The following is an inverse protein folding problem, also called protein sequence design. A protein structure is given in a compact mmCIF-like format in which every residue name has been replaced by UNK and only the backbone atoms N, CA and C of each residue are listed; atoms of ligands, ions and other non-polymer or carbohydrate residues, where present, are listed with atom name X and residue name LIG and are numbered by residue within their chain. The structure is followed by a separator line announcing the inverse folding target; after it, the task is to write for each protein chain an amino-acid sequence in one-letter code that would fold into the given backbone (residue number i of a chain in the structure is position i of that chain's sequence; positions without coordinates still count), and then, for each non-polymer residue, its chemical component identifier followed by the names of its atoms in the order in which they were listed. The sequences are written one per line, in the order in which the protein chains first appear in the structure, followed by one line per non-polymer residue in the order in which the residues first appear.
data_IF_599200191002
#
_entry.id   IF_599200191002
#
_cell.length_a   1.000
_cell.length_b   1.000
_cell.length_c   1.000
_cell.angle_alpha   90.00
_cell.angle_beta   90.00
_cell.angle_gamma   90.00
#
_symmetry.space_group_name_H-M   'P 1'
#
loop_
_entity.id
_entity.type
_entity.pdbx_description
1 polymer ?
#
# COMPACT_ATOMS: atom_id res chain seq x y z
N UNK A 1 15.43 -11.71 -30.14
CA UNK A 1 14.66 -10.47 -30.20
C UNK A 1 13.32 -9.40 -29.33
N UNK A 2 14.10 -8.31 -28.46
CA UNK A 2 13.31 -7.67 -27.73
C UNK A 2 12.33 -7.09 -28.44
N UNK A 3 10.68 -7.71 -27.59
CA UNK A 3 9.27 -7.24 -28.30
C UNK A 3 9.40 -5.98 -27.59
N UNK A 4 9.97 -5.27 -26.80
CA UNK A 4 9.42 -3.32 -26.22
C UNK A 4 9.88 -2.74 -27.76
N UNK A 5 11.46 -3.25 -28.12
CA UNK A 5 11.80 -2.20 -29.27
C UNK A 5 11.50 -2.33 -30.61
N UNK A 6 10.72 -3.37 -30.79
CA UNK A 6 9.87 -3.50 -32.36
C UNK A 6 9.01 -2.94 -32.73
N UNK A 7 9.14 -1.73 -33.71
CA UNK A 7 8.32 -1.33 -33.90
C UNK A 7 7.02 -1.58 -34.84
N UNK A 8 5.54 -1.75 -33.95
CA UNK A 8 4.12 -2.20 -33.79
C UNK A 8 4.12 -3.13 -32.75
N UNK A 9 4.96 -3.59 -31.44
CA UNK A 9 4.64 -4.11 -30.41
C UNK A 9 3.78 -3.39 -29.60
N UNK A 10 2.32 -3.86 -29.03
CA UNK A 10 1.72 -3.12 -28.06
C UNK A 10 1.87 -4.15 -26.68
N UNK A 11 2.01 -2.72 -25.29
CA UNK A 11 2.17 -3.73 -24.14
C UNK A 11 0.29 -3.24 -23.65
N UNK A 12 0.19 -4.22 -23.34
CA UNK A 12 -1.06 -4.96 -22.97
C UNK A 12 -1.31 -5.55 -21.60
N UNK A 13 -2.09 -4.26 -20.42
CA UNK A 13 -2.54 -4.90 -19.30
C UNK A 13 -3.68 -5.21 -19.11
N UNK A 14 -3.71 -6.62 -19.26
CA UNK A 14 -5.28 -6.83 -19.30
C UNK A 14 -6.07 -7.89 -17.90
N UNK A 15 -7.14 -7.50 -18.06
CA UNK A 15 -7.71 -8.56 -16.94
C UNK A 15 -8.71 -9.27 -17.19
N UNK A 16 -8.64 -9.97 -17.08
CA UNK A 16 -9.88 -11.49 -17.40
C UNK A 16 -10.74 -11.78 -16.02
N UNK A 17 -11.89 -11.01 -16.24
CA UNK A 17 -13.16 -12.20 -15.18
C UNK A 17 -13.51 -13.02 -15.19
N UNK A 18 -12.70 -14.05 -16.40
CA UNK A 18 -13.18 -15.54 -16.14
C UNK A 18 -11.96 -15.89 -15.60
N UNK A 19 -10.88 -15.40 -15.23
CA UNK A 19 -10.02 -16.21 -14.04
C UNK A 19 -9.41 -15.53 -13.52
N UNK A 20 -10.35 -14.19 -13.01
CA UNK A 20 -10.03 -12.75 -11.94
C UNK A 20 -8.35 -12.37 -11.91
N UNK A 21 -8.02 -12.27 -13.08
CA UNK A 21 -5.92 -12.19 -13.06
C UNK A 21 -6.20 -11.18 -14.04
N UNK A 22 -4.79 -10.34 -13.70
CA UNK A 22 -4.29 -9.58 -14.93
C UNK A 22 -2.65 -9.88 -15.27
N UNK A 23 -2.96 -10.48 -16.48
CA UNK A 23 -1.70 -10.31 -17.71
C UNK A 23 -1.08 -9.28 -17.90
N UNK A 24 0.04 -9.38 -18.50
CA UNK A 24 0.62 -8.27 -19.34
C UNK A 24 1.44 -8.69 -20.64
N UNK A 25 0.83 -8.60 -21.81
CA UNK A 25 0.98 -9.27 -23.04
C UNK A 25 1.53 -7.76 -23.72
N UNK A 26 2.60 -8.74 -24.97
CA UNK A 26 3.49 -7.92 -25.31
C UNK A 26 3.12 -8.39 -26.91
N UNK A 27 2.12 -7.95 -27.63
CA UNK A 27 1.91 -8.62 -28.91
C UNK A 27 1.72 -7.34 -29.82
N UNK A 28 1.66 -7.63 -30.96
CA UNK A 28 1.42 -6.84 -31.97
C UNK A 28 0.16 -7.29 -32.77
N UNK A 29 -1.18 -7.57 -31.58
CA UNK A 29 -2.35 -8.09 -32.37
C UNK A 29 -3.28 -8.19 -30.89
N UNK A 30 -3.71 -7.86 -31.08
CA UNK A 30 -5.81 -8.15 -30.30
C UNK A 30 -6.37 -9.24 -30.15
N UNK A 31 -6.17 -10.32 -31.54
CA UNK A 31 -7.21 -11.11 -31.64
C UNK A 31 -7.46 -12.04 -31.21
N UNK A 32 -6.73 -12.58 -29.88
CA UNK A 32 -7.07 -13.72 -29.18
C UNK A 32 -7.96 -13.04 -27.54
N UNK A 33 -7.87 -11.45 -27.37
CA UNK A 33 -8.25 -11.17 -26.31
C UNK A 33 -9.70 -10.17 -26.34
N UNK A 34 -10.71 -10.48 -25.55
CA UNK A 34 -12.28 -10.08 -25.37
C UNK A 34 -12.15 -9.56 -24.91
N UNK A 35 -12.23 -8.11 -25.47
CA UNK A 35 -11.69 -6.47 -25.50
C UNK A 35 -13.10 -5.94 -25.00
N UNK A 36 -13.83 -5.77 -24.29
CA UNK A 36 -14.96 -4.95 -24.13
C UNK A 36 -14.63 -3.30 -23.37
N UNK A 37 -13.63 -3.11 -22.90
CA UNK A 37 -13.25 -2.05 -22.11
C UNK A 37 -11.32 -1.76 -22.53
N UNK A 38 -11.17 -0.73 -23.03
CA UNK A 38 -9.71 -0.11 -22.82
C UNK A 38 -9.52 1.45 -23.12
N UNK A 39 -8.03 1.47 -22.44
CA UNK A 39 -8.06 2.65 -22.07
C UNK A 39 -6.66 2.73 -22.49
N UNK A 40 -6.10 3.47 -23.42
CA UNK A 40 -4.03 4.55 -23.47
C UNK A 40 -4.28 5.24 -22.16
N UNK A 41 -2.70 4.75 -21.49
CA UNK A 41 -2.31 5.72 -20.88
C UNK A 41 -0.13 5.62 -21.07
N UNK A 42 0.60 6.83 -21.06
CA UNK A 42 1.99 6.90 -21.31
C UNK A 42 2.31 6.70 -19.79
N UNK A 43 3.70 5.48 -19.95
CA UNK A 43 4.34 5.38 -18.96
C UNK A 43 5.55 6.17 -19.32
N UNK A 44 5.26 7.60 -18.37
CA UNK A 44 6.55 8.91 -18.33
C UNK A 44 7.70 8.49 -18.76
N UNK A 45 8.19 7.34 -17.71
CA UNK A 45 9.65 6.56 -17.05
C UNK A 45 10.10 5.65 -18.35
N UNK A 46 9.70 5.56 -18.82
CA UNK A 46 9.96 4.31 -19.86
C UNK A 46 9.66 4.66 -21.45
N UNK A 47 8.49 5.66 -21.75
CA UNK A 47 8.09 6.49 -22.91
C UNK A 47 7.70 5.61 -23.67
N UNK A 48 6.85 4.53 -22.80
CA UNK A 48 5.93 3.57 -23.50
C UNK A 48 4.47 3.71 -23.19
N UNK A 49 3.36 3.69 -24.85
CA UNK A 49 1.78 3.57 -24.10
C UNK A 49 1.99 2.08 -23.72
N UNK A 50 0.81 1.98 -23.00
CA UNK A 50 0.47 0.80 -22.17
C UNK A 50 -1.18 1.15 -22.45
N UNK A 51 -2.13 -0.01 -23.24
CA UNK A 51 -3.11 -0.40 -22.92
C UNK A 51 -3.91 -1.45 -21.89
N UNK A 52 -4.67 -0.54 -20.85
CA UNK A 52 -4.95 -0.88 -19.92
C UNK A 52 -6.67 -1.76 -20.53
N UNK A 53 -6.83 -3.03 -20.70
CA UNK A 53 -8.17 -4.00 -21.26
C UNK A 53 -8.72 -4.96 -20.41
N UNK A 54 -10.04 -4.64 -20.88
CA UNK A 54 -10.81 -5.57 -19.60
C UNK A 54 -11.66 -6.31 -20.75
N UNK A 55 -12.38 -7.87 -20.45
CA UNK A 55 -13.68 -8.37 -20.99
C UNK A 55 -14.71 -7.53 -20.07
N UNK A 56 -14.31 -6.86 -19.09
CA UNK A 56 -15.49 -6.00 -18.40
C UNK A 56 -16.18 -5.05 -19.04
N UNK A 57 -17.40 -5.17 -19.22
CA UNK A 57 -18.56 -4.10 -19.67
C UNK A 57 -17.92 -2.69 -18.43
N UNK A 58 -17.73 -1.25 -19.26
CA UNK A 58 -18.20 -0.22 -18.57
C UNK A 58 -19.27 -0.05 -18.03
N UNK A 59 -19.56 0.23 -16.94
CA UNK A 59 -20.70 0.84 -16.25
C UNK A 59 -19.98 2.57 -15.87
N UNK A 60 -21.10 2.92 -16.71
CA UNK A 60 -20.98 4.48 -16.18
C UNK A 60 -21.62 5.25 -15.36
N UNK A 61 -20.78 5.05 -14.37
CA UNK A 61 -20.95 5.63 -13.14
C UNK A 61 -21.04 7.33 -13.30
N UNK A 62 -21.87 8.15 -13.94
CA UNK A 62 -22.00 9.02 -14.11
C UNK A 62 -22.12 10.29 -12.22
N UNK A 63 -21.10 9.61 -11.10
CA UNK A 63 -21.33 9.79 -9.92
C UNK A 63 -20.15 11.07 -10.11
N UNK A 64 -20.69 12.23 -10.30
CA UNK A 64 -19.81 13.55 -9.76
C UNK A 64 -19.45 13.40 -8.39
N UNK A 65 -17.54 13.35 -8.36
CA UNK A 65 -16.88 13.68 -7.92
C UNK A 65 -17.13 14.97 -7.33
N UNK A 66 -18.16 15.26 -5.90
CA UNK A 66 -18.29 16.45 -5.52
C UNK A 66 -17.32 16.78 -4.38
N UNK A 67 -16.46 17.94 -5.40
CA UNK A 67 -15.13 17.93 -4.92
C UNK A 67 -15.07 19.33 -3.64
N UNK A 68 -16.26 19.58 -2.92
CA UNK A 68 -16.63 20.89 -2.31
C UNK A 68 -16.45 20.49 -0.87
N UNK A 69 -16.83 19.35 0.11
CA UNK A 69 -16.59 19.07 1.13
C UNK A 69 -15.03 18.73 1.64
N UNK A 70 -13.81 18.48 0.75
CA UNK A 70 -12.48 17.96 0.99
C UNK A 70 -11.68 18.47 2.24
N UNK A 71 -11.84 19.51 2.52
CA UNK A 71 -10.50 19.80 3.57
C UNK A 71 -10.81 19.72 5.33
N UNK A 72 -11.75 18.96 5.84
CA UNK A 72 -12.41 19.15 6.73
C UNK A 72 -12.47 16.84 6.42
N UNK A 73 -12.86 16.68 5.45
CA UNK A 73 -12.49 15.48 5.07
C UNK A 73 -11.40 14.59 4.55
N UNK A 74 -9.97 15.31 4.22
CA UNK A 74 -8.85 15.47 4.45
C UNK A 74 -7.82 14.96 5.49
N UNK A 75 -8.36 15.37 6.65
CA UNK A 75 -7.67 15.32 8.00
C UNK A 75 -8.44 13.75 8.49
N UNK A 76 -9.95 13.50 8.78
CA UNK A 76 -10.15 12.58 8.78
C UNK A 76 -10.07 11.49 7.64
N UNK A 77 -9.77 11.50 6.71
CA UNK A 77 -9.12 10.58 5.62
C UNK A 77 -7.81 10.02 6.08
N UNK A 78 -6.89 10.92 6.19
CA UNK A 78 -5.51 10.80 6.44
C UNK A 78 -5.24 9.91 7.71
N UNK A 79 -6.52 9.79 8.83
CA UNK A 79 -6.74 9.41 9.87
C UNK A 79 -6.92 8.10 9.60
N UNK A 80 -7.91 7.70 8.79
CA UNK A 80 -8.51 6.68 8.27
C UNK A 80 -7.52 5.81 7.44
N UNK A 81 -6.15 6.35 6.93
CA UNK A 81 -5.86 5.75 5.82
C UNK A 81 -4.65 5.10 7.01
N UNK A 82 -4.15 5.83 7.82
CA UNK A 82 -3.21 5.56 8.89
C UNK A 82 -3.68 4.68 9.99
N UNK A 83 -4.91 4.74 10.50
CA UNK A 83 -5.70 3.41 11.36
C UNK A 83 -5.92 2.53 10.56
N UNK A 84 -6.10 2.83 9.54
CA UNK A 84 -5.96 0.72 8.43
C UNK A 84 -4.72 0.73 8.82
N UNK A 85 -3.54 1.33 8.25
CA UNK A 85 -1.94 0.50 8.26
C UNK A 85 -1.92 0.13 9.50
N UNK A 86 -2.01 0.86 11.03
CA UNK A 86 -1.79 0.30 12.24
C UNK A 86 -2.50 -1.12 12.31
N UNK A 87 -3.78 -1.03 12.08
CA UNK A 87 -5.24 -1.91 12.39
C UNK A 87 -4.29 -3.08 11.38
N UNK A 88 -4.23 -3.30 10.35
CA UNK A 88 -3.05 -4.54 9.31
C UNK A 88 -2.04 -4.76 9.92
N UNK A 89 -0.52 -3.62 10.41
CA UNK A 89 0.02 -4.07 11.24
C UNK A 89 0.15 -4.98 12.45
N UNK A 90 -0.68 -4.85 13.21
CA UNK A 90 -1.25 -5.14 14.28
C UNK A 90 -1.93 -6.31 14.19
N UNK A 91 -2.25 -6.92 13.03
CA UNK A 91 -3.32 -7.89 12.92
C UNK A 91 -4.32 -7.33 13.43
N UNK A 92 -4.66 -6.49 13.87
CA UNK A 92 -6.54 -6.10 14.36
C UNK A 92 -7.37 -6.23 13.20
N UNK A 93 -8.44 -7.83 13.21
CA UNK A 93 -8.77 -7.47 12.23
C UNK A 93 -10.42 -6.77 12.06
N UNK A 94 -11.25 -6.77 13.25
CA UNK A 94 -12.36 -5.96 13.29
C UNK A 94 -12.23 -5.03 12.84
N UNK A 95 -11.55 -3.87 13.51
CA UNK A 95 -10.90 -2.99 13.27
C UNK A 95 -10.44 -2.46 11.67
N UNK A 96 -9.51 -3.17 11.33
CA UNK A 96 -8.96 -3.10 10.01
C UNK A 96 -10.26 -2.95 8.50
N UNK A 97 -11.24 -4.20 9.11
CA UNK A 97 -12.80 -4.30 8.32
C UNK A 97 -13.38 -3.43 8.74
N UNK A 98 -13.88 -2.40 9.52
CA UNK A 98 -14.66 -1.58 10.00
C UNK A 98 -13.77 -0.08 8.89
N UNK A 99 -12.68 0.38 9.53
CA UNK A 99 -12.03 1.17 8.83
C UNK A 99 -12.27 1.46 6.98
N UNK A 100 -11.74 0.04 6.78
CA UNK A 100 -12.04 -0.37 5.24
C UNK A 100 -13.43 0.10 4.29
N UNK A 101 -14.01 -0.53 5.28
CA UNK A 101 -15.25 -0.26 5.01
C UNK A 101 -15.45 1.46 4.40
N UNK A 102 -15.40 2.03 5.62
CA UNK A 102 -15.68 3.33 5.97
C UNK A 102 -15.16 4.17 4.75
N UNK A 103 -13.39 3.91 4.93
CA UNK A 103 -13.19 4.52 3.32
C UNK A 103 -13.28 3.80 2.19
N UNK A 104 -13.91 3.03 1.85
CA UNK A 104 -14.82 2.51 0.55
C UNK A 104 -15.40 3.38 0.08
N UNK A 105 -16.57 3.70 1.02
CA UNK A 105 -17.56 4.88 1.29
C UNK A 105 -17.02 6.57 0.97
N UNK A 106 -16.26 6.54 1.54
CA UNK A 106 -15.47 8.43 1.59
C UNK A 106 -14.34 8.33 0.94
N UNK A 107 -13.22 7.52 0.01
CA UNK A 107 -12.05 7.35 -0.46
C UNK A 107 -11.14 6.12 -0.98
N UNK A 108 -12.49 5.40 -2.15
CA UNK A 108 -11.99 4.14 -2.62
C UNK A 108 -10.73 4.28 -3.42
N UNK A 109 -10.01 4.90 -3.80
CA UNK A 109 -8.82 5.15 -4.48
C UNK A 109 -8.12 5.39 -3.75
N UNK A 110 -8.25 6.16 -2.73
CA UNK A 110 -6.95 6.29 -1.27
C UNK A 110 -6.69 4.77 -0.24
N UNK A 111 -8.23 4.28 0.04
CA UNK A 111 -8.39 2.69 0.21
C UNK A 111 -6.94 2.18 -0.39
N UNK A 112 -7.73 2.08 -2.32
CA UNK A 112 -7.13 1.11 -2.95
C UNK A 112 -5.74 0.81 -3.08
N UNK A 113 -5.01 2.73 -3.19
CA UNK A 113 -3.80 2.77 -2.90
C UNK A 113 -3.39 2.69 -1.82
N UNK A 114 -3.60 2.55 -0.32
CA UNK A 114 -2.63 2.82 0.50
C UNK A 114 -2.88 1.11 0.59
N UNK A 115 -3.61 -0.04 0.49
CA UNK A 115 -3.32 -1.12 0.20
C UNK A 115 -2.51 -1.73 -0.69
N UNK A 116 -2.18 -1.10 -1.80
CA UNK A 116 -0.82 -1.19 -2.55
C UNK A 116 0.24 -1.07 -1.62
N UNK A 117 0.18 -0.09 -0.97
CA UNK A 117 1.82 -0.13 -0.39
C UNK A 117 1.63 -0.72 1.36
N UNK A 118 0.65 -0.86 1.96
CA UNK A 118 0.58 -1.86 3.34
C UNK A 118 0.91 -3.45 2.43
N UNK A 119 0.50 -4.14 1.61
CA UNK A 119 1.18 -5.27 1.15
C UNK A 119 2.48 -5.57 1.40
N UNK A 120 3.37 -4.24 0.78
CA UNK A 120 4.76 -4.44 0.62
C UNK A 120 5.40 -3.48 2.00
N UNK A 121 4.68 -2.80 2.48
CA UNK A 121 5.46 -2.36 3.72
C UNK A 121 5.07 -3.05 5.50
N UNK A 122 4.25 -3.71 5.27
CA UNK A 122 3.54 -4.38 6.77
C UNK A 122 3.38 -5.71 6.50
N UNK A 123 3.30 -6.18 5.52
CA UNK A 123 3.12 -7.69 5.14
C UNK A 123 3.72 -8.22 3.64
N UNK A 124 3.02 -8.72 2.83
CA UNK A 124 4.49 -9.38 1.83
C UNK A 124 3.51 -9.21 0.85
N UNK A 125 4.02 -9.32 -0.62
CA UNK A 125 3.65 -9.32 -1.72
C UNK A 125 2.04 -9.91 -2.23
N UNK A 126 1.21 -9.32 -2.58
CA UNK A 126 0.04 -10.28 -3.18
C UNK A 126 0.45 -11.02 -4.31
N UNK A 127 -0.34 -12.36 -4.68
CA UNK A 127 -0.40 -12.42 -6.09
C UNK A 127 -1.60 -11.27 -6.69
N UNK A 128 -2.62 -10.92 -6.16
CA UNK A 128 -3.26 -10.02 -6.76
C UNK A 128 -2.87 -8.88 -6.87
N UNK A 129 -2.13 -8.25 -6.29
CA UNK A 129 -1.27 -6.97 -6.59
C UNK A 129 -1.68 -6.47 -7.94
N UNK A 130 -1.25 -7.45 -8.88
CA UNK A 130 -1.74 -6.79 -10.40
C UNK A 130 -2.93 -6.42 -10.84
N UNK A 131 -4.24 -7.03 -10.13
CA UNK A 131 -5.61 -6.51 -10.27
C UNK A 131 -5.74 -5.16 -9.61
N UNK A 132 -5.06 -5.26 -8.12
CA UNK A 132 -5.25 -4.18 -7.33
C UNK A 132 -4.69 -2.96 -8.10
N UNK A 133 -3.29 -2.67 -8.73
CA UNK A 133 -3.23 -1.51 -9.61
C UNK A 133 -4.06 -2.06 -10.87
N UNK A 134 -4.04 -2.36 -11.79
CA UNK A 134 -5.28 -2.50 -12.45
C UNK A 134 -6.06 -1.36 -11.91
N UNK A 135 -7.09 -2.20 -11.31
CA UNK A 135 -8.08 -1.29 -10.61
C UNK A 135 -7.51 0.25 -9.90
N UNK A 136 -6.61 0.43 -9.56
CA UNK A 136 -6.10 1.75 -8.99
C UNK A 136 -6.32 2.83 -10.30
N UNK A 137 -5.37 1.96 -11.72
CA UNK A 137 -5.30 2.59 -12.98
C UNK A 137 -6.29 2.70 -13.52
N UNK A 138 -7.45 2.24 -13.68
CA UNK A 138 -8.56 2.75 -14.21
C UNK A 138 -9.64 3.24 -13.34
N UNK A 139 -9.41 3.57 -12.38
CA UNK A 139 -10.35 4.20 -11.75
C UNK A 139 -10.86 5.36 -11.91
N UNK A 140 -11.88 6.54 -12.39
CA UNK A 140 -13.31 5.68 -11.02
C UNK A 140 -13.76 4.36 -12.33
N UNK A 141 -13.28 4.03 -13.02
CA UNK A 141 -14.09 3.76 -15.10
C UNK A 141 -14.24 2.33 -14.49
N UNK A 142 -13.85 1.62 -13.85
CA UNK A 142 -14.64 -0.13 -13.15
C UNK A 142 -14.47 -0.09 -11.79
N UNK A 143 -15.75 -0.50 -11.40
CA UNK A 143 -16.16 -0.65 -10.07
C UNK A 143 -15.66 -1.73 -9.33
N UNK A 144 -14.88 -1.64 -8.31
CA UNK A 144 -14.32 -2.51 -7.32
C UNK A 144 -15.15 -2.72 -6.29
N UNK A 145 -15.69 -4.45 -6.20
CA UNK A 145 -16.90 -4.54 -5.33
C UNK A 145 -16.29 -4.45 -3.89
N UNK A 146 -17.01 -3.72 -2.81
CA UNK A 146 -16.75 -3.80 -1.68
C UNK A 146 -15.94 -5.44 -0.72
N UNK A 147 -17.09 -6.14 -1.16
CA UNK A 147 -16.26 -7.82 -0.52
C UNK A 147 -14.75 -8.25 -1.18
N UNK A 148 -14.24 -7.45 -2.52
CA UNK A 148 -13.08 -8.00 -2.61
C UNK A 148 -12.09 -7.09 -2.11
N UNK A 149 -12.68 -5.78 -1.59
CA UNK A 149 -11.89 -5.25 -1.39
C UNK A 149 -11.36 -5.34 0.17
N UNK A 150 -12.24 -6.29 0.84
CA UNK A 150 -12.36 -6.51 2.23
C UNK A 150 -11.65 -7.91 2.42
N UNK A 151 -11.61 -8.72 1.24
CA UNK A 151 -11.07 -9.97 1.42
C UNK A 151 -9.63 -9.80 1.25
N UNK A 152 -9.22 -8.81 0.87
CA UNK A 152 -7.76 -8.34 0.77
C UNK A 152 -6.99 -8.05 2.04
N UNK A 153 -8.05 -7.13 2.80
CA UNK A 153 -7.71 -6.57 3.94
C UNK A 153 -7.70 -7.64 4.89
N UNK A 154 -8.56 -8.67 4.91
CA UNK A 154 -8.91 -9.78 5.87
C UNK A 154 -7.03 -11.18 5.44
N UNK A 155 -6.90 -10.88 4.33
CA UNK A 155 -5.89 -11.85 3.79
C UNK A 155 -4.53 -10.91 4.12
N UNK A 156 -4.54 -9.49 4.17
CA UNK A 156 -3.70 -8.91 4.39
C UNK A 156 -3.12 -8.98 6.16
N UNK A 157 -4.34 -8.42 7.28
CA UNK A 157 -4.30 -8.98 8.34
C UNK A 157 -4.06 -9.98 8.79
N UNK A 158 -4.86 -11.37 8.60
CA UNK A 158 -4.23 -12.67 8.86
C UNK A 158 -2.94 -13.21 8.13
N UNK A 159 -2.65 -12.75 6.97
CA UNK A 159 -0.95 -13.26 7.18
C UNK A 159 -0.08 -13.03 8.33
N UNK A 160 0.95 -14.26 9.07
CA UNK A 160 1.81 -13.53 9.27
C UNK A 160 3.29 -13.48 9.09
N UNK A 161 3.14 -13.41 7.64
CA UNK A 161 4.72 -13.05 6.83
C UNK A 161 4.90 -11.08 6.42
N UNK A 162 5.95 -11.23 6.51
CA UNK A 162 6.69 -9.99 6.39
C UNK A 162 7.77 -9.98 5.39
N UNK A 163 8.02 -9.14 4.38
CA UNK A 163 8.80 -9.35 4.29
C UNK A 163 9.51 -7.42 4.30
N UNK A 164 11.57 -7.68 4.31
CA UNK A 164 12.05 -6.79 4.53
C UNK A 164 12.77 -6.18 3.21
N UNK A 165 13.00 -4.81 3.17
CA UNK A 165 13.80 -4.35 1.98
C UNK A 165 15.45 -4.51 2.54
N UNK A 166 16.24 -5.29 2.32
CA UNK A 166 17.56 -4.90 2.99
C UNK A 166 18.14 -3.37 3.51
N UNK A 167 18.43 -3.06 4.39
CA UNK A 167 18.56 -1.97 4.89
C UNK A 167 20.28 -1.42 4.43
N UNK A 168 20.68 -1.93 3.46
CA UNK A 168 22.25 -1.67 2.82
C UNK A 168 21.86 -0.13 1.89
N UNK A 169 22.85 0.75 2.43
CA UNK A 169 22.86 1.63 1.36
C UNK A 169 23.30 1.37 -0.03
N UNK A 170 23.64 0.10 0.09
CA UNK A 170 24.28 -0.55 -1.49
C UNK A 170 23.05 -0.37 -2.37
N UNK A 171 22.04 -1.05 -1.68
CA UNK A 171 20.69 -1.27 -2.23
C UNK A 171 20.55 0.56 -3.16
N UNK A 172 21.44 1.22 -3.42
CA UNK A 172 21.26 2.60 -4.36
C UNK A 172 20.18 2.08 -5.29
N UNK A 173 18.75 2.92 -5.11
CA UNK A 173 17.45 2.09 -5.88
C UNK A 173 17.87 2.64 -7.43
N UNK A 174 18.47 1.35 -8.42
CA UNK A 174 18.80 1.98 -9.53
C UNK A 174 17.58 1.92 -10.20
N UNK A 175 17.91 3.02 -10.89
CA UNK A 175 16.37 3.75 -11.56
C UNK A 175 16.17 2.47 -12.74
N UNK A 176 14.76 2.07 -12.11
CA UNK A 176 14.66 1.09 -13.34
C UNK A 176 13.94 1.73 -14.70
N UNK A 177 15.21 1.02 -15.68
CA UNK A 177 15.10 1.48 -17.36
C UNK A 177 14.25 0.85 -18.04
N UNK A 178 14.24 0.99 -19.56
CA UNK A 178 14.17 -0.43 -20.29
C UNK A 178 14.79 -1.89 -20.68
N UNK A 179 16.13 -1.34 -20.01
CA UNK A 179 16.66 -2.69 -20.03
C UNK A 179 16.19 -3.93 -18.83
N UNK A 180 15.92 -3.09 -17.87
CA UNK A 180 15.31 -4.12 -16.50
C UNK A 180 14.54 -4.85 -17.19
N UNK A 181 13.19 -3.94 -18.10
CA UNK A 181 12.06 -4.96 -18.26
C UNK A 181 12.61 -6.22 -19.45
N UNK A 182 13.30 -5.63 -20.15
CA UNK A 182 13.82 -6.23 -21.58
C UNK A 182 14.78 -7.36 -20.70
N UNK A 183 15.75 -7.97 -19.81
CA UNK A 183 15.90 -8.34 -18.89
C UNK A 183 14.96 -9.44 -18.24
N UNK A 184 13.86 -9.15 -18.23
CA UNK A 184 12.63 -9.76 -17.51
C UNK A 184 11.82 -10.41 -18.81
N UNK A 185 12.00 -10.15 -20.10
CA UNK A 185 11.06 -10.45 -20.90
C UNK A 185 12.34 -12.00 -21.55
N UNK A 186 13.76 -11.79 -21.21
CA UNK A 186 14.42 -12.69 -21.90
C UNK A 186 14.68 -14.35 -20.91
N UNK A 187 14.34 -13.97 -19.79
CA UNK A 187 14.10 -14.74 -18.48
C UNK A 187 12.65 -16.29 -19.06
N UNK A 188 12.94 -17.21 -18.29
CA UNK A 188 11.42 -18.46 -18.01
C UNK A 188 10.66 -18.35 -17.24
N UNK A 189 10.39 -16.67 -17.23
CA UNK A 189 9.16 -16.27 -16.16
C UNK A 189 7.96 -16.44 -16.39
N UNK A 190 7.15 -16.73 -15.16
CA UNK A 190 5.94 -16.98 -15.53
C UNK A 190 4.91 -15.64 -16.03
N UNK A 191 3.71 -15.65 -16.48
CA UNK A 191 2.90 -14.93 -16.72
C UNK A 191 2.40 -13.76 -15.41
N UNK A 192 2.27 -14.69 -14.53
CA UNK A 192 2.01 -14.24 -12.77
C UNK A 192 3.40 -13.12 -12.44
N UNK A 193 4.63 -14.38 -12.30
CA UNK A 193 5.27 -13.24 -11.85
C UNK A 193 5.92 -11.96 -13.19
N UNK A 194 5.80 -12.01 -14.08
CA UNK A 194 5.97 -11.01 -15.41
C UNK A 194 5.08 -9.91 -14.67
N UNK A 195 3.37 -10.23 -14.48
CA UNK A 195 2.54 -9.07 -14.18
C UNK A 195 2.38 -8.75 -12.60
N UNK A 196 3.26 -9.22 -11.60
CA UNK A 196 4.05 -8.73 -10.36
C UNK A 196 4.58 -7.74 -10.99
N UNK A 197 5.65 -8.05 -11.24
CA UNK A 197 7.27 -7.00 -11.39
C UNK A 197 6.53 -5.80 -12.01
N UNK A 198 6.07 -6.47 -13.36
CA UNK A 198 5.63 -5.01 -14.37
C UNK A 198 4.79 -3.89 -13.44
N UNK A 199 3.58 -4.26 -12.84
CA UNK A 199 2.50 -4.20 -11.68
C UNK A 199 3.10 -3.33 -10.64
N UNK A 200 4.52 -4.00 -10.04
CA UNK A 200 4.97 -3.17 -8.74
C UNK A 200 5.54 -1.51 -9.94
N UNK A 201 6.27 -2.04 -10.76
CA UNK A 201 6.90 -1.09 -11.18
C UNK A 201 6.03 0.29 -12.15
N UNK A 202 4.86 -0.22 -12.43
CA UNK A 202 3.82 0.72 -12.88
C UNK A 202 3.31 1.54 -12.05
N UNK A 203 3.06 0.84 -10.49
CA UNK A 203 2.55 1.67 -9.35
C UNK A 203 3.54 2.49 -8.87
N UNK A 204 4.71 2.18 -9.26
CA UNK A 204 6.33 3.35 -8.56
C UNK A 204 5.59 4.76 -9.72
N UNK A 205 5.37 4.52 -10.52
CA UNK A 205 5.65 5.19 -11.91
C UNK A 205 4.26 6.38 -11.43
N UNK A 206 3.06 6.14 -10.85
CA UNK A 206 2.09 6.42 -10.66
C UNK A 206 2.62 7.71 -9.46
N UNK A 207 3.48 8.45 -9.03
CA UNK A 207 3.89 9.18 -7.92
C UNK A 207 3.90 8.92 -6.68
N UNK A 208 3.48 9.24 -5.58
CA UNK A 208 3.55 9.76 -4.11
C UNK A 208 5.13 10.20 -3.52
N UNK A 209 4.68 9.55 -1.85
CA UNK A 209 6.14 9.80 -0.99
C UNK A 209 7.42 9.32 -1.70
N UNK A 210 8.14 10.38 -1.80
CA UNK A 210 9.30 9.63 -2.59
C UNK A 210 9.64 8.67 -2.06
N UNK A 211 9.91 8.56 -0.41
CA UNK A 211 9.73 7.02 0.30
C UNK A 211 9.14 5.64 -0.11
N UNK A 212 7.80 5.80 -0.51
CA UNK A 212 7.14 5.11 -1.42
C UNK A 212 7.48 4.52 -2.22
N UNK A 213 8.03 5.35 -3.21
CA UNK A 213 8.53 5.20 -4.28
C UNK A 213 9.49 4.37 -4.91
N UNK A 214 10.70 4.64 -3.73
CA UNK A 214 11.56 4.21 -3.51
C UNK A 214 11.61 2.59 -2.74
N UNK A 215 10.36 2.24 -1.67
CA UNK A 215 10.18 1.14 -0.97
C UNK A 215 9.66 0.39 -2.64
N UNK A 216 9.48 1.47 -3.42
CA UNK A 216 8.16 0.38 -4.25
C UNK A 216 9.45 -0.24 -5.56
N UNK A 217 10.36 0.43 -5.94
CA UNK A 217 11.46 0.41 -6.90
C UNK A 217 12.01 -0.75 -6.13
N UNK A 218 12.95 -0.86 -4.59
CA UNK A 218 12.98 -1.69 -3.82
C UNK A 218 12.76 -3.37 -4.21
N UNK A 219 11.60 -3.43 -3.80
CA UNK A 219 10.47 -4.26 -4.08
C UNK A 219 10.56 -4.70 -5.04
N UNK A 220 10.28 -4.09 -6.25
CA UNK A 220 10.29 -4.74 -8.09
C UNK A 220 11.99 -5.32 -8.31
N UNK A 221 12.96 -4.62 -7.78
CA UNK A 221 14.27 -5.59 -7.56
C UNK A 221 14.22 -6.82 -6.75
N UNK A 222 13.99 -6.81 -5.41
CA UNK A 222 13.64 -7.63 -4.36
C UNK A 222 12.70 -9.08 -4.91
N UNK A 223 11.54 -8.56 -5.66
CA UNK A 223 11.21 -9.55 -6.55
C UNK A 223 11.61 -9.77 -7.67
N UNK A 224 12.02 -9.23 -8.52
CA UNK A 224 12.46 -9.79 -9.38
C UNK A 224 14.06 -10.90 -9.14
N UNK A 225 14.87 -10.51 -8.31
CA UNK A 225 15.86 -11.14 -7.86
C UNK A 225 15.24 -12.72 -7.55
N UNK A 226 13.77 -13.18 -6.56
CA UNK A 226 13.58 -14.19 -6.36
C UNK A 226 12.98 -14.73 -7.27
N UNK A 227 12.34 -14.31 -7.95
CA UNK A 227 11.61 -15.10 -9.42
C UNK A 227 12.79 -15.55 -10.39
N UNK A 228 13.98 -14.86 -10.34
CA UNK A 228 15.10 -14.94 -11.25
C UNK A 228 16.41 -16.05 -10.95
N UNK A 229 16.17 -16.07 -9.23
CA UNK A 229 16.93 -16.73 -8.25
C UNK A 229 16.95 -18.17 -8.26
N UNK A 230 17.95 -19.15 -7.82
CA UNK A 230 18.18 -20.53 -7.79
C UNK A 230 17.10 -21.04 -6.85
N UNK A 231 16.76 -20.01 -5.83
CA UNK A 231 15.47 -20.82 -5.18
C UNK A 231 14.14 -20.35 -5.48
N UNK A 232 13.59 -20.29 -6.79
CA UNK A 232 12.39 -19.40 -7.54
C UNK A 232 11.45 -20.43 -6.58
N UNK A 233 11.22 -21.76 -6.44
CA UNK A 233 9.66 -22.76 -6.09
C UNK A 233 9.69 -22.27 -4.47
N UNK A 234 10.68 -21.99 -3.73
CA UNK A 234 10.33 -21.40 -1.92
C UNK A 234 9.36 -20.35 -2.43
N UNK A 235 9.93 -18.96 -3.21
CA UNK A 235 9.17 -18.04 -3.31
C UNK A 235 8.05 -17.92 -4.02
N UNK A 236 7.32 -19.00 -4.98
CA UNK A 236 6.16 -18.72 -5.18
C UNK A 236 4.91 -19.13 -4.20
N UNK A 237 5.61 -20.13 -3.07
CA UNK A 237 4.94 -20.40 -1.99
C UNK A 237 4.83 -19.07 -0.98
N UNK A 238 5.57 -18.20 -1.21
CA UNK A 238 5.65 -17.16 -0.55
C UNK A 238 4.69 -16.19 -1.14
N UNK A 239 4.13 -15.83 -1.99
CA UNK A 239 3.30 -14.93 -2.26
C UNK A 239 1.98 -14.91 -1.87
N UNK A 240 1.17 -14.14 -0.96
CA UNK A 240 -0.27 -14.25 -0.40
C UNK A 240 -1.37 -14.31 -0.86
N UNK A 241 -2.19 -14.95 -1.00
CA UNK A 241 -3.42 -15.68 -2.03
C UNK A 241 -4.36 -14.79 -0.95
N UNK A 242 -5.06 -13.89 -1.62
CA UNK A 242 -6.29 -13.17 -1.43
C UNK A 242 -7.50 -15.03 -1.46
N UNK A 243 -8.19 -14.97 -0.32
CA UNK A 243 -9.09 -15.94 -0.31
C UNK A 243 -10.32 -15.79 -0.93
N UNK A 244 -11.02 -16.57 -1.59
CA UNK A 244 -11.74 -16.53 -2.41
C UNK A 244 -13.26 -16.46 -1.80
N UNK A 245 -13.53 -16.66 -0.48
CA UNK A 245 -14.78 -15.90 0.75
C UNK A 245 -13.92 -15.08 1.60
N UNK A 246 -15.11 -14.47 2.22
CA UNK A 246 -14.56 -13.32 3.49
C UNK A 246 -15.07 -14.41 4.63
N UNK A 247 -13.95 -14.80 5.20
CA UNK A 247 -14.12 -15.90 6.57
C UNK A 247 -15.22 -15.06 7.43
N UNK A 248 -14.82 -13.73 7.43
CA UNK A 248 -15.22 -12.88 9.05
C UNK A 248 -16.92 -12.68 8.64
N UNK A 249 -17.61 -13.96 9.32
CA UNK A 249 -19.09 -13.22 9.94
C UNK A 249 -19.41 -11.89 10.44
N UNK A 250 -17.96 -11.16 10.37
CA UNK A 250 -18.10 -9.60 10.93
C UNK A 250 -19.38 -8.78 10.39
N UNK A 251 -19.84 -9.07 11.53
CA UNK A 251 -21.35 -7.42 11.67
C UNK A 251 -20.45 -6.00 11.29
N UNK A 252 -20.89 -5.69 10.05
CA UNK A 252 -20.84 -4.38 9.80
C UNK A 252 -21.92 -3.62 10.70
N UNK A 253 -21.85 -3.77 11.89
CA UNK A 253 -22.76 -3.26 12.85
C UNK A 253 -21.97 -1.55 13.28
N UNK A 254 -22.23 -0.54 12.81
CA UNK A 254 -21.85 0.79 13.49
C UNK A 254 -21.73 2.08 12.76
N UNK A 255 -22.32 2.64 12.57
CA UNK A 255 -21.31 4.29 12.48
C UNK A 255 -19.94 4.69 12.37
N UNK A 256 -19.37 3.98 13.94
CA UNK A 256 -18.40 4.34 14.64
C UNK A 256 -17.52 3.66 14.25
N UNK A 257 -15.94 3.73 13.74
CA UNK A 257 -14.85 3.37 13.38
C UNK A 257 -14.15 3.05 15.30
N UNK A 258 -13.69 2.22 15.47
CA UNK A 258 -12.59 2.19 16.61
C UNK A 258 -11.26 2.67 16.13
N UNK A 259 -10.83 3.84 16.71
CA UNK A 259 -9.43 4.86 16.67
C UNK A 259 -7.85 3.91 17.39
N UNK A 260 -7.30 3.58 16.77
CA UNK A 260 -6.26 2.56 17.13
C UNK A 260 -5.59 4.20 17.86
N UNK A 261 -4.95 4.62 19.33
CA UNK A 261 -4.70 5.71 19.79
C UNK A 261 -3.05 5.24 18.77
N UNK A 262 -2.44 4.90 18.87
CA UNK A 262 -0.93 5.38 17.64
C UNK A 262 -0.84 5.38 16.37
N UNK A 263 -2.38 5.71 16.25
CA UNK A 263 -2.40 6.03 14.60
C UNK A 263 -2.31 7.83 14.43
N UNK A 264 -2.81 8.15 15.94
CA UNK A 264 -2.93 9.79 15.99
C UNK A 264 -1.15 9.90 16.49
N UNK A 265 -0.51 10.21 14.93
CA UNK A 265 1.16 10.36 15.01
C UNK A 265 1.30 11.93 14.41
N UNK A 266 2.71 12.43 14.24
CA UNK A 266 2.96 13.56 13.66
C UNK A 266 2.64 13.29 12.27
N UNK A 267 2.44 12.49 11.74
CA UNK A 267 2.13 12.52 10.19
C UNK A 267 0.80 13.55 9.94
N UNK A 268 -0.20 12.73 10.65
CA UNK A 268 -1.50 13.50 10.82
C UNK A 268 -1.37 14.64 11.15
N UNK A 269 -0.77 15.29 12.53
CA UNK A 269 -0.98 15.99 13.94
C UNK A 269 0.76 16.90 13.81
N UNK A 270 0.92 17.10 13.14
CA UNK A 270 2.16 18.15 12.59
C UNK A 270 2.32 18.62 14.58
N UNK A 271 1.48 19.03 14.83
CA UNK A 271 1.79 20.25 15.81
C UNK A 271 1.71 19.52 17.12
N UNK A 272 1.21 18.41 17.35
CA UNK A 272 1.58 17.08 17.93
C UNK A 272 2.84 17.62 18.82
N UNK A 273 3.83 17.35 18.17
CA UNK A 273 5.17 17.72 18.63
C UNK A 273 5.76 18.63 19.36
N UNK A 274 4.99 19.66 19.03
CA UNK A 274 4.99 21.56 19.07
C UNK A 274 4.84 21.32 20.84
N UNK A 275 3.05 20.29 20.94
CA UNK A 275 2.79 20.40 22.09
C UNK A 275 3.35 19.23 23.47
N UNK A 276 3.59 18.62 22.82
CA UNK A 276 4.12 17.21 23.29
C UNK A 276 5.74 17.74 23.99
N UNK A 277 6.61 18.43 23.34
CA UNK A 277 8.00 19.54 23.41
C UNK A 277 7.19 20.58 25.00
N UNK A 278 6.20 21.80 24.65
CA UNK A 278 6.13 22.23 25.41
C UNK A 278 5.94 21.23 26.65
N UNK A 279 5.04 20.54 26.81
CA UNK A 279 4.64 19.55 28.20
C UNK A 279 6.10 18.86 28.73
N UNK A 280 6.98 18.86 28.39
CA UNK A 280 8.02 17.78 28.65
C UNK A 280 8.55 18.86 28.98
N UNK A 281 8.93 19.75 28.16
CA UNK A 281 9.94 21.38 28.72
C UNK A 281 9.51 21.44 30.19
N UNK A 282 8.28 22.03 30.39
CA UNK A 282 7.10 22.24 32.04
C UNK A 282 7.27 21.18 32.91
N UNK A 283 7.41 19.88 32.56
CA UNK A 283 7.12 18.96 33.67
C UNK A 283 8.71 18.32 34.20
N UNK A 284 9.24 18.30 32.53
CA UNK A 284 10.80 17.64 33.13
C UNK A 284 11.91 18.47 33.01
N UNK A 285 11.76 19.76 32.55
CA UNK A 285 13.15 20.57 32.21
C UNK A 285 13.81 20.39 31.34
N UNK A 286 13.62 19.28 30.31
CA UNK A 286 14.49 19.08 29.35
C UNK A 286 14.14 19.06 27.88
N UNK A 287 14.54 19.71 26.66
CA UNK A 287 14.44 19.83 25.49
C UNK A 287 14.70 18.72 24.84
N UNK A 288 13.76 18.11 24.10
CA UNK A 288 13.88 16.55 23.06
C UNK A 288 13.67 17.41 21.73
N UNK A 289 14.85 17.69 20.95
CA UNK A 289 14.28 17.75 18.94
C UNK A 289 13.64 16.89 18.65
N UNK A 290 12.60 17.57 17.67
CA UNK A 290 11.21 16.88 17.27
C UNK A 290 11.95 15.73 16.52
N UNK A 291 13.12 15.71 15.50
CA UNK A 291 13.77 14.59 15.12
C UNK A 291 13.85 13.07 16.13
N UNK A 292 13.97 13.29 17.18
CA UNK A 292 14.40 12.86 18.23
C UNK A 292 13.19 12.07 18.59
N UNK A 293 12.34 12.76 19.36
CA UNK A 293 10.53 12.96 19.07
C UNK A 293 10.39 11.95 18.56
N UNK A 294 10.01 12.13 16.81
CA UNK A 294 9.54 11.55 15.72
C UNK A 294 10.08 10.07 16.03
N UNK A 295 11.47 9.94 15.79
CA UNK A 295 12.04 8.59 16.61
C UNK A 295 11.43 7.87 17.46
N UNK A 296 11.20 8.41 18.56
CA UNK A 296 10.61 7.88 19.79
C UNK A 296 9.25 7.45 19.57
N UNK A 297 8.38 8.27 19.09
CA UNK A 297 6.91 7.77 19.13
C UNK A 297 7.16 6.72 17.59
N UNK A 298 7.92 6.72 16.59
CA UNK A 298 8.22 5.66 15.72
C UNK A 298 8.08 4.21 16.25
N UNK A 299 9.42 4.05 16.62
CA UNK A 299 10.11 2.86 17.02
C UNK A 299 9.41 2.29 18.58
N UNK A 300 8.76 3.06 19.21
CA UNK A 300 8.36 2.73 20.25
C UNK A 300 6.61 2.55 20.15
N UNK A 301 5.95 3.22 19.04
CA UNK A 301 4.40 3.03 19.02
C UNK A 301 3.72 2.92 17.33
N UNK A 302 3.91 3.91 16.38
CA UNK A 302 3.12 3.84 15.29
C UNK A 302 4.21 2.72 14.21
N UNK A 303 5.57 2.22 14.26
CA UNK A 303 6.26 1.63 13.54
C UNK A 303 6.44 -0.05 14.11
N UNK A 304 5.46 -0.58 15.20
CA UNK A 304 5.29 -1.50 15.84
C UNK A 304 4.85 -2.53 14.78
N UNK A 305 5.22 -3.17 14.73
CA UNK A 305 4.84 -4.52 13.81
C UNK A 305 4.58 -5.76 14.77
N UNK A 306 3.67 -6.42 14.21
CA UNK A 306 3.59 -7.94 15.09
C UNK A 306 3.81 -9.03 14.32
N UNK A 307 4.19 -9.17 13.13
CA UNK A 307 5.06 -9.89 12.50
C UNK A 307 6.50 -9.89 12.32
N UNK A 308 7.03 -9.10 13.57
CA UNK A 308 8.36 -8.87 13.56
C UNK A 308 8.70 -7.30 12.96
N UNK A 309 9.76 -7.37 13.66
CA UNK A 309 10.39 -6.22 13.32
C UNK A 309 12.28 -6.27 13.00
N UNK A 310 13.00 -5.90 12.11
CA UNK A 310 14.05 -6.07 11.55
C UNK A 310 14.96 -5.60 12.36
N UNK A 311 16.16 -6.46 12.83
CA UNK A 311 17.18 -6.11 13.98
C UNK A 311 17.34 -4.86 14.29
N UNK A 312 17.44 -3.89 13.29
CA UNK A 312 17.57 -2.65 13.65
C UNK A 312 16.47 -1.83 13.96
N UNK A 313 15.31 -2.18 13.55
CA UNK A 313 14.52 -1.66 14.48
C UNK A 313 14.00 -1.92 15.81
N UNK A 314 15.02 -2.86 16.10
CA UNK A 314 14.45 -3.72 17.43
C UNK A 314 16.03 -3.13 18.44
N UNK A 315 16.85 -2.57 17.59
CA UNK A 315 17.78 -1.99 18.41
C UNK A 315 17.66 -0.46 18.57
N UNK A 316 16.93 0.22 17.88
CA UNK A 316 16.22 1.65 18.01
C UNK A 316 15.19 1.52 18.80
N UNK A 317 14.47 0.55 19.03
CA UNK A 317 13.20 0.09 20.15
C UNK A 317 13.98 0.42 21.60
N UNK A 318 14.70 -0.62 21.58
CA UNK A 318 15.66 -0.26 22.78
C UNK A 318 16.36 0.61 23.43
N UNK A 319 16.93 1.44 22.30
CA UNK A 319 17.27 2.99 22.78
C UNK A 319 16.61 3.67 23.02
N UNK A 320 15.62 3.97 22.29
CA UNK A 320 14.39 5.03 23.03
C UNK A 320 13.17 4.65 23.84
N UNK A 321 13.01 3.64 24.01
CA UNK A 321 12.03 2.90 25.06
C UNK A 321 12.08 3.20 26.36
N UNK A 322 13.49 3.62 27.07
CA UNK A 322 13.71 4.19 28.49
C UNK A 322 12.70 5.55 28.50
N UNK A 323 13.04 6.05 27.37
CA UNK A 323 12.81 7.83 27.22
C UNK A 323 11.16 7.41 26.65
N UNK A 324 10.56 7.15 25.83
CA UNK A 324 9.16 6.58 25.62
C UNK A 324 8.51 6.41 26.95
N UNK A 325 9.06 5.49 27.64
CA UNK A 325 8.10 5.13 29.22
C UNK A 325 7.90 6.26 29.94
N UNK A 326 9.07 7.01 30.07
CA UNK A 326 8.63 8.54 30.96
C UNK A 326 7.83 9.21 30.35
N UNK A 327 7.69 9.04 28.79
CA UNK A 327 6.88 10.17 28.07
C UNK A 327 5.49 10.09 27.49
N UNK A 328 5.28 8.53 27.93
CA UNK A 328 4.35 7.97 27.99
C UNK A 328 2.85 8.83 27.63
N UNK A 329 2.71 9.48 29.31
CA UNK A 329 1.39 9.79 29.98
C UNK A 329 1.55 11.47 28.97
N UNK A 330 2.35 11.68 28.41
CA UNK A 330 2.20 13.57 28.10
C UNK A 330 1.72 13.09 26.81
N UNK A 331 2.39 12.11 26.06
CA UNK A 331 2.37 11.52 24.74
C UNK A 331 0.70 10.58 24.59
N UNK A 332 0.09 10.24 25.55
CA UNK A 332 -1.11 9.74 25.19
C UNK A 332 -2.01 10.63 25.50
N UNK A 333 -1.81 11.98 26.48
CA UNK A 333 -2.64 13.07 26.56
C UNK A 333 -2.47 13.69 25.59
N UNK A 334 -1.88 13.84 24.70
CA UNK A 334 -1.74 15.26 23.72
C UNK A 334 -2.56 14.19 22.04
N UNK A 335 -2.24 12.72 22.16
CA UNK A 335 -3.23 12.02 21.09
C UNK A 335 -4.53 12.37 21.07
N UNK A 336 -5.20 12.02 23.25
CA UNK A 336 -6.32 11.99 23.26
C UNK A 336 -6.71 12.93 23.16
N UNK A 337 -6.36 14.29 23.13
CA UNK A 337 -6.45 15.66 23.04
C UNK A 337 -7.05 15.82 21.21
N UNK A 338 -6.13 15.49 20.67
CA UNK A 338 -6.25 15.04 18.98
C UNK A 338 -7.96 14.34 18.26
N UNK A 339 -7.52 13.31 18.99
CA UNK A 339 -8.92 12.40 18.75
C UNK A 339 -9.75 12.54 19.23
N UNK A 340 -10.25 13.08 20.46
CA UNK A 340 -11.53 13.44 20.96
C UNK A 340 -11.96 15.06 20.22
N UNK A 341 -11.18 15.77 19.98
CA UNK A 341 -11.48 17.46 18.95
C UNK A 341 -11.85 17.19 17.47
N UNK A 342 -11.93 16.33 16.84
CA UNK A 342 -11.70 16.16 15.62
C UNK A 342 -12.13 14.93 14.53
N UNK A 343 -12.65 14.04 15.39
CA UNK A 343 -13.27 13.00 15.02
C UNK A 343 -14.72 12.87 15.11
N UNK A 344 -15.97 13.35 15.23
CA UNK A 344 -16.97 13.17 15.12
C UNK A 344 -17.33 12.48 13.64
N UNK A 345 -17.63 11.55 13.50
CA UNK A 345 -18.05 10.84 12.61
C UNK A 345 -20.01 10.55 12.44
N UNK A 346 -19.91 11.67 12.17
CA UNK A 346 -21.49 11.94 11.73
C UNK A 346 -21.98 11.58 10.75
#
# INVERSE_FOLDING_TARGET
MNSLAKENVRTICYYSTKTGKVNWYFTSSRNNLDIKFSKEIRWKELKLNIELASDLEVTSNDQDINTRKLLSQTQKISLLLSNLQIAIRRQNLNCAIEIATQLYNIDQLGLLQKLSIISLDDVILLEDYPYLLFIITVYPTIKVELDMVLRIVECLVKSNRRDYLPDDDSFVVQNINLDFLIEIEKKNLNDLEISLIYSLYLRASYGGLDNDIYMLIGYCHLWKDRFMGQNRDIWDNHLLKTPTTLDSKIAIEGETVSIIQDSVNFYICPNMLKDINININARCGCKINEDKLKKIIWYCSSGVNTRGNSKDFLQYRRKYYPVFAKLENIINTSINTYSSSKIKIE
#
